data_IF_810842809572
#
_entry.id   IF_810842809572
#
_cell.length_a   1.000
_cell.length_b   1.000
_cell.length_c   1.000
_cell.angle_alpha   90.00
_cell.angle_beta   90.00
_cell.angle_gamma   90.00
#
_symmetry.space_group_name_H-M   'P 1'
#
loop_
_entity.id
_entity.type
_entity.pdbx_description
1 polymer ?
#
# COMPACT_ATOMS: atom_id res chain seq x y z
N UNK A 1 22.48 0.86 5.38
CA UNK A 1 21.53 1.43 4.44
C UNK A 1 21.72 3.11 4.38
N UNK A 2 21.51 3.85 3.03
CA UNK A 2 21.76 5.16 2.93
C UNK A 2 20.45 5.36 3.31
N UNK A 3 19.81 6.88 4.32
CA UNK A 3 18.97 7.24 4.51
C UNK A 3 18.42 7.63 3.61
N UNK A 4 18.73 8.30 2.63
CA UNK A 4 17.88 8.91 1.42
C UNK A 4 17.56 7.85 0.72
N UNK A 5 17.69 6.61 0.28
CA UNK A 5 17.11 5.31 -0.11
C UNK A 5 15.55 5.34 0.69
N UNK A 6 15.26 5.07 2.30
CA UNK A 6 14.26 4.58 2.79
C UNK A 6 13.95 5.74 2.77
N UNK A 7 13.87 6.74 2.40
CA UNK A 7 13.22 8.53 2.46
C UNK A 7 12.76 8.69 0.79
N UNK A 8 13.42 8.53 -0.40
CA UNK A 8 12.98 8.01 -1.22
C UNK A 8 11.74 7.08 -1.85
N UNK A 9 12.05 5.81 -1.05
CA UNK A 9 10.79 4.72 -1.27
C UNK A 9 9.73 5.23 -0.47
N UNK A 10 9.56 5.92 0.81
CA UNK A 10 8.31 6.41 1.33
C UNK A 10 7.96 7.43 0.43
N UNK A 11 8.46 8.49 0.26
CA UNK A 11 7.94 10.12 -0.93
C UNK A 11 6.97 9.08 -2.04
N UNK A 12 7.98 8.30 -2.38
CA UNK A 12 7.36 7.65 -3.71
C UNK A 12 6.80 6.63 -4.01
N UNK A 13 6.12 6.04 -2.91
CA UNK A 13 4.88 5.32 -1.94
C UNK A 13 3.76 6.28 -2.22
N UNK A 14 4.29 6.91 -1.53
CA UNK A 14 2.70 7.84 -0.84
C UNK A 14 2.19 8.80 -2.12
N UNK A 15 3.12 8.60 -3.22
CA UNK A 15 3.02 9.85 -4.40
C UNK A 15 2.22 8.78 -5.69
N UNK A 16 2.16 7.30 -4.97
CA UNK A 16 1.84 6.39 -6.26
C UNK A 16 -0.06 6.04 -5.83
N UNK A 17 -0.37 6.46 -7.82
CA UNK A 17 -1.91 6.35 -7.58
C UNK A 17 -2.07 5.18 -7.03
N UNK A 18 -1.55 3.96 -7.10
CA UNK A 18 -2.09 2.71 -7.18
C UNK A 18 -2.59 2.14 -5.76
N UNK A 19 -1.87 2.99 -4.69
CA UNK A 19 -1.93 2.96 -3.10
C UNK A 19 -3.07 3.48 -3.09
N UNK A 20 -3.19 4.81 -3.29
CA UNK A 20 -5.04 5.72 -3.23
C UNK A 20 -5.85 5.14 -3.30
N UNK A 21 -5.72 4.35 -4.97
CA UNK A 21 -7.11 3.89 -5.34
C UNK A 21 -7.78 2.41 -4.66
N UNK A 22 -6.58 2.01 -4.88
CA UNK A 22 -6.81 0.35 -4.02
C UNK A 22 -7.19 0.39 -3.13
N UNK A 23 -6.37 1.02 -1.75
CA UNK A 23 -7.01 1.35 -0.42
C UNK A 23 -8.45 2.36 -0.68
N UNK A 24 -8.70 3.17 -1.59
CA UNK A 24 -9.85 3.40 -1.32
C UNK A 24 -11.08 2.37 -1.33
N UNK A 25 -10.68 1.78 -2.70
CA UNK A 25 -11.91 0.91 -3.71
C UNK A 25 -12.08 -0.38 -2.57
N UNK A 26 -11.01 -0.72 -1.91
CA UNK A 26 -11.33 -2.25 -1.00
C UNK A 26 -11.59 -1.54 0.05
N UNK A 27 -11.33 -0.23 0.82
CA UNK A 27 -12.04 0.23 2.76
C UNK A 27 -13.33 0.89 2.21
N UNK A 28 -13.69 1.01 0.69
CA UNK A 28 -15.18 1.48 0.39
C UNK A 28 -15.51 -0.01 0.65
N UNK A 29 -17.56 0.21 0.94
CA UNK A 29 -17.73 -0.88 1.63
C UNK A 29 -18.35 -1.97 0.07
N UNK A 30 -17.78 -1.18 -1.18
CA UNK A 30 -18.17 -1.94 -2.01
C UNK A 30 -17.73 -3.21 -2.36
N UNK A 31 -16.61 -3.70 -2.00
CA UNK A 31 -16.42 -5.26 -2.24
C UNK A 31 -16.97 -6.31 -1.05
N UNK A 32 -16.49 -5.75 0.34
CA UNK A 32 -16.96 -6.23 1.17
C UNK A 32 -17.66 -5.56 2.27
N UNK A 33 -18.51 -5.71 3.57
CA UNK A 33 -18.92 -5.29 4.62
C UNK A 33 -17.93 -5.74 5.86
N UNK A 34 -17.44 -6.59 5.48
CA UNK A 34 -16.60 -7.35 6.42
C UNK A 34 -14.95 -6.93 6.71
N UNK A 35 -14.71 -6.32 7.99
CA UNK A 35 -13.53 -5.42 8.09
C UNK A 35 -12.39 -6.52 8.10
N UNK A 36 -12.54 -7.95 8.93
CA UNK A 36 -11.61 -8.67 8.40
C UNK A 36 -11.15 -9.29 7.05
N UNK A 37 -11.80 -9.10 5.85
CA UNK A 37 -12.15 -9.68 4.40
C UNK A 37 -11.49 -8.40 3.75
N UNK A 38 -11.66 -6.74 4.00
CA UNK A 38 -10.73 -5.94 3.34
C UNK A 38 -9.45 -5.98 3.92
N UNK A 39 -8.97 -6.17 5.49
CA UNK A 39 -7.93 -6.36 5.83
C UNK A 39 -6.72 -7.54 5.18
N UNK A 40 -7.72 -8.33 4.55
CA UNK A 40 -6.80 -9.52 4.18
C UNK A 40 -6.55 -8.89 2.62
N UNK A 41 -7.29 -8.24 1.89
CA UNK A 41 -7.41 -7.74 0.42
C UNK A 41 -6.35 -6.68 0.42
N UNK A 42 -6.44 -6.21 1.87
CA UNK A 42 -5.23 -4.42 1.48
C UNK A 42 -4.38 -5.56 1.52
N UNK A 43 -3.68 -6.88 2.25
CA UNK A 43 -2.48 -7.05 2.35
C UNK A 43 -2.09 -7.66 1.35
N UNK A 44 -3.25 -8.44 0.42
CA UNK A 44 -2.53 -9.11 -0.92
C UNK A 44 -2.33 -8.20 -1.82
N UNK A 45 -3.26 -6.96 -1.90
CA UNK A 45 -3.12 -5.70 -2.63
C UNK A 45 -1.45 -5.35 -2.00
N UNK A 46 -1.68 -4.68 -0.94
CA UNK A 46 0.22 -4.08 -0.45
C UNK A 46 1.51 -5.30 -1.18
N UNK A 47 1.09 -6.51 -1.29
CA UNK A 47 1.93 -7.49 -1.64
C UNK A 47 2.18 -7.23 -2.95
N UNK A 48 0.97 -7.09 -3.97
CA UNK A 48 1.29 -7.46 -5.24
C UNK A 48 1.83 -5.57 -5.86
N UNK A 49 0.96 -4.56 -4.92
CA UNK A 49 2.01 -3.39 -5.44
C UNK A 49 3.17 -3.24 -4.99
N UNK A 50 4.22 -4.40 -4.28
CA UNK A 50 5.74 -3.98 -3.95
C UNK A 50 5.97 -5.19 -4.34
N UNK A 51 5.89 -5.98 -5.38
CA UNK A 51 6.31 -6.92 -6.83
C UNK A 51 6.31 -5.86 -7.88
N UNK A 52 5.02 -5.19 -8.18
CA UNK A 52 5.25 -4.27 -9.49
C UNK A 52 6.24 -3.16 -9.53
N UNK A 53 6.01 -2.84 -8.33
CA UNK A 53 6.74 -2.03 -7.91
C UNK A 53 8.54 -2.08 -7.82
N UNK A 54 8.97 -3.08 -7.41
CA UNK A 54 10.59 -3.73 -7.76
C UNK A 54 10.69 -4.31 -8.89
N UNK A 55 9.70 -4.50 -9.78
CA UNK A 55 9.96 -4.71 -11.24
C UNK A 55 10.05 -3.20 -11.69
N UNK A 56 9.33 -2.67 -11.95
CA UNK A 56 9.72 -0.87 -12.16
C UNK A 56 10.73 -0.51 -11.93
N UNK A 57 11.45 -0.94 -11.01
CA UNK A 57 13.05 -0.52 -10.24
C UNK A 57 13.94 -1.15 -11.01
N UNK A 58 13.72 -2.64 -11.24
CA UNK A 58 14.49 -3.07 -11.74
C UNK A 58 14.51 -3.20 -13.01
N UNK A 59 13.34 -2.50 -14.00
CA UNK A 59 13.25 -1.93 -15.08
C UNK A 59 14.21 -0.56 -15.46
N UNK A 60 13.86 0.48 -14.61
CA UNK A 60 15.53 1.53 -14.42
C UNK A 60 16.35 0.82 -14.22
N UNK A 61 17.15 -0.21 -13.82
CA UNK A 61 18.50 -0.60 -13.84
C UNK A 61 18.91 -0.76 -12.57
N UNK A 62 18.05 -0.38 -11.38
CA UNK A 62 18.14 -0.87 -9.54
C UNK A 62 18.35 -2.35 -9.32
N UNK A 63 19.53 -2.76 -8.91
CA UNK A 63 19.76 -4.12 -8.47
C UNK A 63 19.09 -4.09 -7.48
N UNK A 64 18.55 -4.68 -6.68
CA UNK A 64 17.62 -4.88 -5.36
C UNK A 64 18.58 -6.06 -4.64
N UNK A 65 19.22 -6.17 -3.42
CA UNK A 65 19.26 -7.31 -2.76
C UNK A 65 17.90 -8.08 -2.18
N UNK A 66 18.22 -9.35 -1.93
CA UNK A 66 17.11 -10.09 -0.81
C UNK A 66 16.52 -9.03 -0.03
N UNK A 67 17.14 -9.02 0.82
CA UNK A 67 17.11 -8.19 2.67
C UNK A 67 16.44 -6.23 1.97
N UNK A 68 16.93 -5.62 0.59
CA UNK A 68 16.03 -5.02 0.15
C UNK A 68 14.75 -5.29 -0.50
N UNK A 69 14.82 -6.52 -1.08
CA UNK A 69 13.18 -6.89 -1.76
C UNK A 69 12.46 -6.75 -0.44
N UNK A 70 12.95 -7.93 0.32
CA UNK A 70 12.32 -7.40 1.52
C UNK A 70 11.54 -6.46 2.20
N UNK A 71 12.16 -5.87 2.28
CA UNK A 71 12.42 -4.02 3.24
C UNK A 71 10.77 -3.50 2.34
N UNK A 72 11.29 -3.51 1.06
CA UNK A 72 10.53 -2.88 0.03
C UNK A 72 8.88 -3.17 -0.06
N UNK A 73 8.94 -5.06 0.32
CA UNK A 73 7.88 -5.41 0.14
C UNK A 73 7.10 -5.09 1.46
N UNK A 74 7.73 -5.07 2.05
CA UNK A 74 6.99 -4.91 3.84
C UNK A 74 6.95 -3.89 4.16
N UNK A 75 7.35 -2.52 3.40
CA UNK A 75 7.09 -1.07 3.60
C UNK A 75 5.55 -1.21 2.81
N UNK A 76 5.58 -1.54 1.31
CA UNK A 76 4.90 -1.49 0.62
C UNK A 76 3.22 -1.79 1.30
N UNK A 77 2.99 -3.36 1.90
CA UNK A 77 2.50 -3.90 2.60
C UNK A 77 1.83 -2.87 3.60
N UNK A 78 2.38 -2.27 4.97
CA UNK A 78 2.55 -1.90 5.63
C UNK A 78 1.50 -0.20 5.23
N UNK A 79 1.88 0.22 4.23
CA UNK A 79 1.45 1.56 3.88
C UNK A 79 -0.17 1.30 2.67
N UNK A 80 -0.03 0.47 2.55
CA UNK A 80 -1.79 -0.18 1.78
C UNK A 80 -2.72 -0.45 3.00
N UNK A 81 -1.92 -1.20 4.17
CA UNK A 81 -3.02 -1.54 4.96
C UNK A 81 -3.41 -0.27 6.16
N UNK A 82 -2.19 0.80 6.08
CA UNK A 82 -2.49 1.45 7.18
C UNK A 82 -3.00 2.49 6.30
N UNK A 83 -2.93 3.46 5.35
CA UNK A 83 -4.22 4.29 4.33
C UNK A 83 -5.40 3.50 4.05
N UNK A 84 -5.37 2.22 4.17
CA UNK A 84 -6.71 1.51 3.70
C UNK A 84 -7.70 1.68 5.53
N UNK A 85 -7.06 1.91 6.37
CA UNK A 85 -7.53 1.80 7.75
C UNK A 85 -8.02 3.03 7.77
N UNK A 86 -7.30 4.16 7.22
CA UNK A 86 -7.58 5.21 7.38
C UNK A 86 -8.79 5.80 6.83
N UNK A 87 -9.10 5.17 5.67
CA UNK A 87 -10.25 5.34 5.26
C UNK A 87 -11.12 4.84 5.02
N UNK A 88 -10.97 3.56 5.52
CA UNK A 88 -11.84 2.95 5.94
C UNK A 88 -12.92 3.64 7.28
N UNK A 89 -12.07 4.18 8.51
CA UNK A 89 -12.41 5.07 9.43
C UNK A 89 -13.26 6.37 9.07
N UNK A 90 -12.78 7.03 7.77
CA UNK A 90 -13.10 7.83 7.18
C UNK A 90 -14.63 8.44 6.39
N UNK A 91 -14.62 6.75 5.83
CA UNK A 91 -15.80 6.48 5.12
C UNK A 91 -17.04 5.81 6.17
N UNK A 92 -16.97 5.38 7.66
CA UNK A 92 -17.29 5.11 8.53
C UNK A 92 -17.79 6.54 9.08
N UNK A 93 -16.91 7.32 9.55
CA UNK A 93 -17.34 8.31 9.76
C UNK A 93 -18.32 9.03 9.07
N UNK A 94 -17.77 9.52 7.61
CA UNK A 94 -19.24 9.89 6.80
C UNK A 94 -19.92 9.47 6.85
N UNK A 95 -20.46 8.42 7.07
CA UNK A 95 -21.67 7.53 7.29
C UNK A 95 -22.65 7.86 8.51
N UNK A 96 -22.25 7.92 9.17
CA UNK A 96 -22.67 8.31 10.61
C UNK A 96 -23.22 10.00 10.86
N UNK A 97 -22.81 10.93 9.73
CA UNK A 97 -23.14 12.14 9.82
C UNK A 97 -24.38 11.98 8.97
N UNK A 98 -24.70 11.33 7.99
CA UNK A 98 -25.52 11.32 7.02
C UNK A 98 -26.59 10.69 7.82
#
# INVERSE_FOLDING_TARGET
MNYDFFHLLIIGSIKDPILWILSLVISSNVISSNFQRKLLYLSIAGIIWGYIRLYVYKSFGQQFNFEETLLLLFVCLLLMISVGIIFYFLIRCLKSII
#
